data_IF_357661710374
#
_entry.id   IF_357661710374
#
_cell.length_a   1.000
_cell.length_b   1.000
_cell.length_c   1.000
_cell.angle_alpha   90.00
_cell.angle_beta   90.00
_cell.angle_gamma   90.00
#
_symmetry.space_group_name_H-M   'P 1'
#
loop_
_entity.id
_entity.type
_entity.pdbx_description
1 polymer ?
#
# COMPACT_ATOMS: atom_id res chain seq x y z
N UNK A 1 0.94 23.32 1.26
CA UNK A 1 1.09 22.56 0.62
C UNK A 1 0.66 21.10 1.63
N UNK A 2 -0.10 20.15 0.81
CA UNK A 2 -0.63 18.94 1.46
C UNK A 2 0.52 17.88 2.04
N UNK A 3 0.47 17.87 3.03
CA UNK A 3 1.50 16.49 3.71
C UNK A 3 0.29 14.67 3.38
N UNK A 4 1.19 13.92 3.17
CA UNK A 4 0.41 12.46 3.56
C UNK A 4 0.23 12.36 4.76
N UNK A 5 0.98 12.77 5.73
CA UNK A 5 0.84 12.53 7.03
C UNK A 5 1.32 14.33 7.71
N UNK A 6 0.19 15.68 8.44
CA UNK A 6 -1.46 14.55 8.92
C UNK A 6 -2.21 14.77 7.89
N UNK A 7 -2.20 15.33 6.44
CA UNK A 7 -3.16 16.48 5.89
C UNK A 7 -4.02 14.84 4.94
N UNK A 8 -3.47 13.78 4.88
CA UNK A 8 -4.24 12.45 4.05
C UNK A 8 -4.50 11.69 4.91
N UNK A 9 -4.03 11.55 5.94
CA UNK A 9 -3.94 10.42 6.87
C UNK A 9 -3.49 10.62 7.94
N UNK A 10 -3.56 10.22 9.06
CA UNK A 10 -3.34 10.42 10.63
C UNK A 10 -4.05 9.67 11.44
N UNK A 11 -3.43 9.09 12.46
CA UNK A 11 -3.81 8.15 13.58
C UNK A 11 -4.68 7.00 13.30
N UNK A 12 -3.99 5.98 12.49
CA UNK A 12 -4.28 5.15 11.92
C UNK A 12 -4.46 4.00 12.30
N UNK A 13 -5.24 2.67 12.79
CA UNK A 13 -4.45 1.58 13.06
C UNK A 13 -4.26 0.89 12.31
N UNK A 14 -3.13 0.36 12.23
CA UNK A 14 -2.27 -0.69 10.99
C UNK A 14 -2.70 -1.83 11.23
N UNK A 15 -2.82 -2.41 9.96
CA UNK A 15 -3.44 -3.83 9.93
C UNK A 15 -2.33 -4.82 9.27
N UNK A 16 -1.43 -4.97 10.68
CA UNK A 16 0.17 -6.05 10.55
C UNK A 16 0.10 -7.14 10.71
N UNK A 17 0.66 -8.13 10.28
CA UNK A 17 0.47 -9.45 10.22
C UNK A 17 2.44 -9.92 10.17
N UNK A 18 2.47 -10.98 10.79
CA UNK A 18 4.15 -11.81 10.83
C UNK A 18 3.91 -12.36 9.21
N UNK A 19 5.34 -12.55 8.75
CA UNK A 19 5.82 -13.05 7.34
C UNK A 19 5.09 -14.57 8.17
N UNK A 20 5.32 -15.23 8.70
CA UNK A 20 4.81 -16.53 8.75
C UNK A 20 2.75 -17.02 9.13
N UNK A 21 2.21 -15.77 9.37
CA UNK A 21 1.19 -15.57 9.06
C UNK A 21 0.38 -16.46 7.26
N UNK A 22 -0.78 -16.85 7.63
CA UNK A 22 -1.45 -17.94 6.59
C UNK A 22 -1.64 -16.43 5.58
N UNK A 23 -2.32 -16.79 4.19
CA UNK A 23 -3.07 -16.04 3.05
C UNK A 23 -4.36 -16.08 3.85
N UNK A 24 -4.97 -16.72 4.13
CA UNK A 24 -5.88 -17.30 4.80
C UNK A 24 -6.17 -16.41 5.83
N UNK A 25 -5.15 -16.04 7.20
CA UNK A 25 -5.09 -15.29 7.87
C UNK A 25 -4.96 -13.65 7.48
N UNK A 26 -4.67 -13.08 6.46
CA UNK A 26 -4.48 -11.88 5.88
C UNK A 26 -5.83 -11.33 5.87
N UNK A 27 -6.17 -12.42 4.44
CA UNK A 27 -8.17 -12.27 3.65
C UNK A 27 -9.11 -11.93 4.84
N UNK A 28 -9.03 -13.15 5.87
CA UNK A 28 -9.96 -12.77 6.80
C UNK A 28 -9.82 -11.20 7.71
N UNK A 29 -8.53 -10.82 7.54
CA UNK A 29 -8.70 -9.34 8.43
C UNK A 29 -8.55 -8.47 7.55
N UNK A 30 -8.26 -8.74 6.50
CA UNK A 30 -8.35 -7.53 5.42
C UNK A 30 -10.28 -7.21 5.19
N UNK A 31 -11.10 -8.48 4.71
CA UNK A 31 -11.92 -8.87 4.76
C UNK A 31 -12.91 -8.08 6.30
N UNK A 32 -12.53 -8.63 8.06
CA UNK A 32 -13.15 -7.61 8.83
C UNK A 32 -12.83 -6.36 8.86
N UNK A 33 -11.25 -5.75 8.66
CA UNK A 33 -11.24 -4.52 8.81
C UNK A 33 -11.74 -3.54 6.90
N UNK A 34 -12.32 -3.80 5.85
CA UNK A 34 -12.92 -3.28 5.38
C UNK A 34 -11.16 -2.28 4.34
N UNK A 35 -10.49 -3.60 4.86
CA UNK A 35 -8.83 -2.79 3.79
C UNK A 35 -8.63 -4.12 2.56
N UNK A 36 -7.97 -2.88 1.68
CA UNK A 36 -7.42 -4.10 0.25
C UNK A 36 -5.68 -4.29 0.66
N UNK A 37 -5.06 -4.25 1.68
CA UNK A 37 -3.64 -4.32 2.07
C UNK A 37 -3.38 -4.82 3.73
N UNK A 38 -2.48 -5.80 3.71
CA UNK A 38 -1.82 -6.04 4.95
C UNK A 38 -0.37 -5.96 4.88
N UNK A 39 -0.01 -4.98 5.96
CA UNK A 39 1.29 -4.53 6.27
C UNK A 39 2.22 -5.86 6.76
N UNK A 40 3.40 -6.22 6.18
CA UNK A 40 3.95 -7.26 7.30
C UNK A 40 4.88 -7.14 7.31
N UNK A 41 4.97 -7.41 8.96
CA UNK A 41 6.14 -6.55 9.94
C UNK A 41 6.64 -7.89 10.72
N UNK A 42 8.21 -7.59 11.53
CA UNK A 42 8.49 -7.93 12.26
C UNK A 42 9.04 -7.00 13.35
N UNK A 43 8.48 -7.37 14.65
CA UNK A 43 8.84 -6.33 15.44
C UNK A 43 9.25 -4.75 15.00
N UNK A 44 7.70 -4.52 14.39
CA UNK A 44 7.49 -3.15 13.71
C UNK A 44 8.48 -2.80 12.64
N UNK A 45 8.97 -3.55 11.79
CA UNK A 45 10.50 -3.27 10.92
C UNK A 45 9.05 -3.56 10.16
N UNK A 46 9.29 -3.10 8.93
CA UNK A 46 8.24 -3.49 7.15
C UNK A 46 9.14 -4.63 6.38
N UNK A 47 8.65 -5.98 6.48
CA UNK A 47 9.55 -6.89 5.28
C UNK A 47 8.76 -6.21 4.47
N UNK A 48 6.97 -6.32 4.18
CA UNK A 48 6.54 -6.34 2.68
C UNK A 48 4.73 -5.90 3.30
N UNK A 49 4.26 -6.07 1.73
CA UNK A 49 2.91 -5.74 1.95
C UNK A 49 2.28 -6.62 1.07
N UNK A 50 1.11 -6.97 1.73
CA UNK A 50 0.42 -8.18 0.79
C UNK A 50 -0.75 -7.48 0.40
N UNK A 51 -0.98 -7.05 -1.10
CA UNK A 51 -2.46 -7.27 -1.12
C UNK A 51 -3.72 -7.50 -1.99
N UNK A 52 -4.82 -7.46 -2.21
CA UNK A 52 -6.02 -8.03 -2.99
C UNK A 52 -5.20 -8.76 -4.36
N UNK A 53 -4.84 -7.62 -4.93
CA UNK A 53 -4.01 -7.91 -6.28
C UNK A 53 -2.71 -8.76 -5.89
N UNK A 54 -1.93 -9.00 -5.37
CA UNK A 54 -1.08 -10.40 -4.71
C UNK A 54 -1.94 -11.20 -4.53
N UNK A 55 -3.15 -11.40 -3.79
CA UNK A 55 -3.67 -12.30 -3.78
C UNK A 55 -4.16 -12.82 -5.18
N UNK A 56 -4.85 -12.12 -5.94
CA UNK A 56 -5.28 -12.49 -7.20
C UNK A 56 -4.27 -13.57 -7.94
N UNK A 57 -2.94 -12.67 -8.05
CA UNK A 57 -2.11 -13.47 -9.31
C UNK A 57 -1.05 -13.94 -8.88
N UNK A 58 -1.07 -14.04 -7.46
CA UNK A 58 0.13 -14.71 -6.62
C UNK A 58 -0.50 -16.08 -5.75
N UNK A 59 -1.43 -15.93 -5.63
CA UNK A 59 -2.16 -17.39 -4.71
C UNK A 59 -3.37 -17.62 -6.04
N UNK A 60 -4.40 -17.09 -5.88
CA UNK A 60 -5.16 -17.96 -7.05
C UNK A 60 -5.34 -18.43 -8.00
N UNK A 61 -4.70 -17.13 -8.90
CA UNK A 61 -3.84 -17.79 -10.28
C UNK A 61 -3.13 -18.72 -10.23
N UNK A 62 -2.37 -18.67 -9.59
CA UNK A 62 -0.95 -20.16 -8.86
C UNK A 62 -1.56 -20.88 -8.43
N UNK A 63 -2.45 -21.03 -8.16
CA UNK A 63 -3.16 -22.27 -7.80
C UNK A 63 -2.95 -22.48 -6.20
N UNK A 64 -2.14 -21.58 -5.27
CA UNK A 64 -1.86 -21.81 -4.09
C UNK A 64 -2.80 -22.05 -3.29
N UNK A 65 -2.90 -23.17 -2.16
CA UNK A 65 -3.49 -23.48 -0.80
C UNK A 65 -3.44 -22.17 -0.10
N UNK A 66 -4.63 -21.00 0.04
CA UNK A 66 -4.49 -20.01 1.13
C UNK A 66 -4.55 -20.44 2.86
N UNK A 67 -4.75 -21.91 3.04
CA UNK A 67 -4.37 -22.42 4.67
C UNK A 67 -2.84 -22.80 4.77
N UNK A 68 -1.86 -23.10 3.60
CA UNK A 68 -1.05 -23.66 3.64
C UNK A 68 0.16 -22.44 3.34
N UNK A 69 0.07 -21.68 2.47
CA UNK A 69 1.02 -20.49 2.22
C UNK A 69 0.91 -19.60 2.84
N UNK A 70 2.27 -19.03 3.19
CA UNK A 70 2.88 -17.67 4.04
C UNK A 70 2.72 -16.23 3.70
N UNK A 71 2.24 -15.67 4.10
CA UNK A 71 2.88 -14.28 3.55
C UNK A 71 4.18 -13.69 3.03
N UNK A 72 5.34 -14.34 3.55
CA UNK A 72 6.12 -14.21 3.49
C UNK A 72 6.77 -14.50 1.68
N UNK A 73 5.89 -15.84 1.30
CA UNK A 73 6.18 -16.44 0.05
C UNK A 73 5.64 -15.51 -0.95
N UNK A 74 4.76 -14.93 -0.84
CA UNK A 74 3.73 -14.53 -2.02
C UNK A 74 3.89 -12.65 -1.40
N UNK A 75 4.56 -12.09 -0.32
CA UNK A 75 4.18 -10.76 -0.13
C UNK A 75 4.98 -10.09 -1.51
N UNK A 76 4.88 -8.61 -1.46
CA UNK A 76 6.18 -7.97 -2.31
C UNK A 76 6.89 -7.60 -0.83
N UNK A 77 7.74 -8.26 -1.36
CA UNK A 77 8.72 -7.74 -0.11
C UNK A 77 9.72 -6.34 -0.61
N UNK A 78 10.01 -5.99 0.26
CA UNK A 78 10.71 -4.46 0.36
C UNK A 78 10.10 -3.18 -0.75
N UNK A 79 9.25 -3.31 -0.27
CA UNK A 79 8.02 -2.36 -1.20
C UNK A 79 8.48 -0.68 -1.31
N UNK A 80 8.25 0.19 -2.22
CA UNK A 80 8.19 1.22 -1.87
C UNK A 80 7.30 2.46 -0.74
N UNK A 81 8.37 2.91 -0.34
CA UNK A 81 7.89 3.73 1.03
C UNK A 81 7.44 4.77 1.06
N UNK A 82 7.27 5.56 1.64
CA UNK A 82 7.51 7.07 1.78
C UNK A 82 7.48 7.82 2.94
N UNK A 83 7.81 8.84 3.21
CA UNK A 83 8.10 9.20 4.29
C UNK A 83 7.07 10.16 4.82
N UNK A 84 6.70 10.19 6.16
CA UNK A 84 5.56 11.29 6.51
C UNK A 84 5.36 12.71 6.18
N UNK A 85 6.23 13.20 6.00
CA UNK A 85 6.67 14.37 4.97
C UNK A 85 6.47 14.60 3.54
N UNK A 86 6.37 13.75 2.99
CA UNK A 86 5.98 13.45 1.43
C UNK A 86 4.66 14.11 1.30
N UNK A 87 4.80 14.97 0.25
CA UNK A 87 3.88 15.57 -0.39
C UNK A 87 2.57 15.18 -0.86
N UNK A 88 1.34 15.05 -0.90
CA UNK A 88 0.29 14.38 -1.36
C UNK A 88 0.45 13.96 -2.67
N UNK A 89 0.92 15.14 -3.46
CA UNK A 89 1.12 14.94 -5.13
C UNK A 89 1.99 13.86 -5.31
N UNK A 90 3.06 14.17 -4.26
CA UNK A 90 4.39 13.33 -4.82
C UNK A 90 3.47 12.04 -4.67
N UNK A 91 3.09 11.49 -3.44
CA UNK A 91 2.32 10.20 -3.30
C UNK A 91 2.04 9.59 -4.24
N UNK A 92 0.79 10.43 -4.85
CA UNK A 92 0.04 10.09 -6.05
C UNK A 92 0.85 9.61 -7.08
N UNK A 93 1.66 10.97 -7.71
CA UNK A 93 2.35 10.04 -8.18
C UNK A 93 3.63 9.16 -8.50
N UNK A 94 4.08 8.66 -7.22
CA UNK A 94 4.40 7.60 -7.24
C UNK A 94 3.56 6.61 -7.55
N UNK A 95 2.38 6.26 -6.46
CA UNK A 95 1.15 5.58 -6.98
C UNK A 95 1.72 4.75 -8.65
N UNK A 96 0.96 5.99 -9.13
CA UNK A 96 0.65 6.06 -10.75
C UNK A 96 1.95 5.75 -11.54
N UNK A 97 2.96 6.21 -11.39
CA UNK A 97 4.36 5.50 -12.03
C UNK A 97 4.57 4.09 -11.59
N UNK A 98 4.34 3.87 -10.58
CA UNK A 98 4.93 2.21 -10.37
C UNK A 98 3.53 1.52 -10.52
N UNK A 99 2.59 1.86 -10.46
CA UNK A 99 1.61 1.34 -10.78
C UNK A 99 0.32 0.18 -9.77
N UNK A 100 1.14 0.99 -8.68
CA UNK A 100 0.67 0.08 -7.06
C UNK A 100 -0.21 1.37 -6.56
N UNK A 101 -1.01 0.69 -5.50
CA UNK A 101 -2.38 1.70 -4.97
C UNK A 101 -2.15 2.09 -3.77
N UNK A 102 -1.13 1.61 -2.96
CA UNK A 102 -0.77 1.56 -1.93
C UNK A 102 0.34 1.98 -1.59
N UNK A 103 1.29 2.79 -0.66
CA UNK A 103 2.52 2.98 -0.30
C UNK A 103 2.42 3.04 1.61
N UNK A 104 3.71 2.36 1.96
CA UNK A 104 3.53 1.85 3.58
C UNK A 104 4.32 3.56 3.83
N UNK A 105 4.10 4.24 4.90
CA UNK A 105 4.86 5.65 5.65
C UNK A 105 6.00 4.84 6.47
N UNK A 106 7.01 5.22 6.26
CA UNK A 106 8.06 4.95 6.99
C UNK A 106 9.00 5.94 7.90
N UNK A 107 9.29 6.27 8.72
CA UNK A 107 9.99 7.34 9.84
C UNK A 107 11.11 6.71 10.30
N UNK A 108 12.49 7.10 10.12
CA UNK A 108 13.31 6.70 10.78
C UNK A 108 13.48 4.87 11.07
N UNK A 109 13.27 4.37 9.82
CA UNK A 109 13.33 2.75 10.03
C UNK A 109 12.14 1.94 10.24
N UNK A 110 10.62 2.65 11.08
CA UNK A 110 9.99 2.24 11.73
C UNK A 110 8.21 2.79 10.81
N UNK A 111 7.65 1.62 10.76
CA UNK A 111 6.62 1.91 9.70
C UNK A 111 6.00 2.63 10.75
N UNK A 112 4.83 3.63 10.39
CA UNK A 112 4.34 4.37 11.09
C UNK A 112 2.27 5.17 10.19
N UNK A 113 2.82 4.35 9.08
CA UNK A 113 1.27 4.61 8.16
C UNK A 113 0.86 3.96 7.22
N UNK A 114 0.20 4.10 6.51
CA UNK A 114 -0.25 3.20 5.34
C UNK A 114 -1.00 4.14 4.30
N UNK A 115 -1.31 4.84 2.80
CA UNK A 115 -1.54 5.89 2.55
C UNK A 115 -2.08 4.44 1.80
N UNK A 116 -3.42 4.82 0.45
CA UNK A 116 -4.09 3.76 -0.66
C UNK A 116 -4.91 5.41 -0.78
N UNK A 117 -4.67 4.59 -2.84
CA UNK A 117 -5.21 5.58 -3.44
C UNK A 117 -6.67 6.15 -3.83
N UNK A 118 -7.12 5.77 -2.54
CA UNK A 118 -8.70 6.23 -2.39
C UNK A 118 -8.80 7.04 -1.05
N UNK A 119 -7.68 7.15 -0.67
CA UNK A 119 -7.15 8.49 0.48
C UNK A 119 -7.53 9.84 -0.10
N UNK A 120 -6.92 9.72 -1.40
CA UNK A 120 -6.88 10.90 -2.11
C UNK A 120 -8.38 11.76 -2.75
N UNK A 121 -8.58 12.66 -2.32
CA UNK A 121 -9.80 13.62 -2.94
C UNK A 121 -9.24 15.17 -3.51
N UNK A 122 -10.10 15.40 -4.66
CA UNK A 122 -10.30 16.57 -4.97
C UNK A 122 -9.22 17.02 -5.53
N UNK A 123 -8.29 18.45 -5.16
CA UNK A 123 -7.58 19.13 -6.03
C UNK A 123 -6.15 18.07 -6.41
N UNK A 124 -5.29 17.31 -5.88
CA UNK A 124 -4.43 16.33 -5.67
C UNK A 124 -4.40 15.66 -7.28
N UNK A 125 -5.63 14.84 -6.94
CA UNK A 125 -6.08 13.92 -8.23
C UNK A 125 -6.39 14.73 -9.32
N UNK A 126 -7.23 15.30 -9.61
CA UNK A 126 -6.92 16.55 -10.72
C UNK A 126 -6.12 16.81 -11.08
N UNK A 127 -5.33 17.35 -10.47
CA UNK A 127 -4.33 18.19 -10.79
C UNK A 127 -3.13 16.89 -11.58
N UNK A 128 -2.92 16.00 -10.73
CA UNK A 128 -2.34 14.95 -11.50
C UNK A 128 -2.73 14.14 -12.88
N UNK A 129 -4.07 14.34 -12.78
CA UNK A 129 -5.00 14.18 -14.32
C UNK A 129 -4.57 15.27 -15.05
N UNK A 130 -4.77 16.43 -14.82
CA UNK A 130 -4.42 17.55 -16.07
C UNK A 130 -2.75 17.22 -16.43
N UNK A 131 -1.87 16.94 -15.17
CA UNK A 131 -0.34 16.78 -15.40
C UNK A 131 -0.51 15.54 -16.69
N UNK A 132 -1.33 14.49 -16.23
CA UNK A 132 -1.03 13.08 -17.47
C UNK A 132 -1.76 13.72 -18.71
N UNK A 133 -2.80 14.29 -19.05
CA UNK A 133 -3.50 15.08 -20.17
C UNK A 133 -2.51 15.71 -20.98
N UNK A 134 -1.81 16.79 -20.23
CA UNK A 134 -0.46 17.63 -20.79
C UNK A 134 0.54 16.66 -21.30
N UNK A 135 0.97 15.68 -20.66
CA UNK A 135 1.91 15.46 -21.29
C UNK A 135 1.61 14.20 -22.17
N UNK A 136 0.41 14.12 -22.85
CA UNK A 136 -0.36 13.29 -23.53
C UNK A 136 -0.45 13.81 -24.93
N UNK A 137 -0.34 15.55 -24.79
CA UNK A 137 -0.68 15.57 -26.15
C UNK A 137 0.88 16.94 -26.36
N UNK A 138 1.39 16.36 -25.29
CA UNK A 138 2.74 17.06 -25.88
C UNK A 138 3.57 16.08 -26.46
N UNK A 139 3.54 14.86 -26.10
CA UNK A 139 4.22 13.72 -26.33
C UNK A 139 3.56 12.66 -27.56
#
# INVERSE_FOLDING_TARGET
MRRVVPDVVSNQQLLELPPVATVRDAARAMRERHVGAVLVTTAGHLDGIFTERDMVNRVVAEGRDPDRTALADVMTADPDTIAPTTTAIEALRRMNDGGFRHLPIVEHGRLVGIVSRRDFHGEEKARLDDESEIWKKIG
#
